data_IF_535607282258
#
_entry.id   IF_535607282258
#
_cell.length_a   1.000
_cell.length_b   1.000
_cell.length_c   1.000
_cell.angle_alpha   90.00
_cell.angle_beta   90.00
_cell.angle_gamma   90.00
#
_symmetry.space_group_name_H-M   'P 1'
#
loop_
_entity.id
_entity.type
_entity.pdbx_description
1 polymer ?
#
# COMPACT_ATOMS: atom_id res chain seq x y z
N UNK A 1 8.35 -13.59 -13.48
CA UNK A 1 8.05 -13.31 -12.01
C UNK A 1 6.60 -12.21 -12.25
N UNK A 2 5.53 -13.04 -12.12
CA UNK A 2 4.61 -12.32 -11.72
C UNK A 2 4.00 -11.90 -10.72
N UNK A 3 3.34 -10.32 -10.45
CA UNK A 3 3.97 -9.47 -9.55
C UNK A 3 1.68 -8.77 -9.01
N UNK A 4 1.69 -8.61 -7.65
CA UNK A 4 0.58 -8.06 -7.45
C UNK A 4 0.88 -6.71 -6.88
N UNK A 5 0.00 -5.86 -6.48
CA UNK A 5 0.01 -4.68 -5.63
C UNK A 5 -0.64 -4.69 -4.68
N UNK A 6 -0.88 -4.79 -3.54
CA UNK A 6 -2.28 -3.67 -2.59
C UNK A 6 -2.30 -2.80 -2.54
N UNK A 7 -3.05 -1.49 -2.75
CA UNK A 7 -3.15 -0.11 -2.81
C UNK A 7 -3.47 0.36 -1.63
N UNK A 8 -3.87 0.78 -0.50
CA UNK A 8 -4.34 1.18 0.31
C UNK A 8 -4.85 2.22 0.27
N UNK A 9 -6.04 2.80 0.78
CA UNK A 9 -6.58 3.53 -0.15
C UNK A 9 -7.87 4.23 1.32
N UNK A 10 -7.69 3.44 2.35
CA UNK A 10 -8.63 3.78 3.37
C UNK A 10 -8.31 4.85 4.21
N UNK A 11 -7.87 5.79 4.00
CA UNK A 11 -7.27 6.87 5.32
C UNK A 11 -8.55 7.87 5.10
N UNK A 12 -9.11 7.81 6.43
CA UNK A 12 -10.11 9.39 6.23
C UNK A 12 -9.45 10.61 6.52
N UNK A 13 -8.27 10.67 6.35
CA UNK A 13 -7.62 12.69 5.88
C UNK A 13 -8.13 13.07 7.46
N UNK A 14 -8.49 13.02 7.92
CA UNK A 14 -8.95 13.81 8.93
C UNK A 14 -7.77 14.30 9.79
N UNK A 15 -6.44 14.21 9.73
CA UNK A 15 -5.45 14.82 10.48
C UNK A 15 -4.93 15.89 9.47
N UNK A 16 -5.81 16.09 8.61
CA UNK A 16 -5.58 17.49 7.53
C UNK A 16 -6.57 18.25 7.11
N UNK A 17 -7.86 18.43 8.26
CA UNK A 17 -8.69 19.58 8.27
C UNK A 17 -9.45 19.50 6.71
N UNK A 18 -9.42 18.53 6.15
CA UNK A 18 -9.81 18.86 4.40
C UNK A 18 -10.99 18.00 4.37
N UNK A 19 -12.27 18.23 3.94
CA UNK A 19 -13.53 17.73 3.35
C UNK A 19 -13.04 16.19 2.90
N UNK A 20 -12.35 16.65 1.66
CA UNK A 20 -12.05 15.33 0.65
C UNK A 20 -10.75 14.30 1.34
N UNK A 21 -11.19 13.00 1.03
CA UNK A 21 -10.38 12.30 1.31
C UNK A 21 -8.39 12.84 1.40
N UNK A 22 -7.63 12.50 1.40
CA UNK A 22 -6.19 13.15 1.57
C UNK A 22 -5.58 12.25 -0.16
N UNK A 23 -6.45 11.16 -0.57
CA UNK A 23 -5.78 10.36 -1.98
C UNK A 23 -6.35 10.77 -3.14
N UNK A 24 -7.65 11.53 -3.06
CA UNK A 24 -8.31 12.61 -3.70
C UNK A 24 -7.87 14.35 -4.10
N UNK A 25 -7.00 14.16 -3.24
CA UNK A 25 -6.42 15.80 -3.25
C UNK A 25 -5.36 15.92 -4.59
N UNK A 26 -6.12 16.95 -5.36
CA UNK A 26 -5.05 16.96 -6.93
C UNK A 26 -3.91 17.79 -7.05
N UNK A 27 -3.27 17.11 -7.33
CA UNK A 27 -1.76 17.63 -7.41
C UNK A 27 -1.47 17.73 -9.21
N UNK A 28 -1.36 18.76 -9.69
CA UNK A 28 -0.65 18.98 -11.28
C UNK A 28 -2.01 18.17 -11.69
N UNK A 29 -3.22 18.83 -11.43
CA UNK A 29 -4.49 18.73 -11.95
C UNK A 29 -4.99 17.40 -11.90
N UNK A 30 -4.43 16.36 -10.98
CA UNK A 30 -4.76 15.11 -11.04
C UNK A 30 -4.79 14.07 -9.74
N UNK A 31 -6.06 13.19 -8.67
CA UNK A 31 -5.77 13.46 -8.13
C UNK A 31 -4.37 12.01 -7.43
N UNK A 32 -4.04 12.34 -6.20
CA UNK A 32 -2.94 11.85 -5.73
C UNK A 32 -2.58 10.07 -6.20
N UNK A 33 -3.77 9.40 -6.17
CA UNK A 33 -4.31 8.19 -5.73
C UNK A 33 -3.83 7.47 -7.24
N UNK A 34 -4.37 8.43 -8.45
CA UNK A 34 -4.15 8.44 -9.97
C UNK A 34 -2.48 8.41 -10.38
N UNK A 35 -2.22 9.22 -9.50
CA UNK A 35 0.00 9.20 -10.55
C UNK A 35 0.31 7.84 -9.54
N UNK A 36 -0.10 7.70 -8.40
CA UNK A 36 0.31 6.20 -7.80
C UNK A 36 -0.11 5.15 -8.61
N UNK A 37 -1.24 5.20 -9.21
CA UNK A 37 -1.92 3.99 -9.62
C UNK A 37 -1.22 4.04 -11.42
N UNK A 38 -1.06 5.04 -11.66
CA UNK A 38 -0.49 5.25 -12.87
C UNK A 38 1.06 4.96 -13.29
N UNK A 39 2.01 5.58 -12.13
CA UNK A 39 3.39 4.62 -11.68
C UNK A 39 3.23 3.09 -11.57
N UNK A 40 2.77 2.87 -10.86
CA UNK A 40 2.60 1.28 -10.42
C UNK A 40 2.37 0.36 -12.22
N UNK A 41 1.38 1.07 -12.40
CA UNK A 41 1.01 0.50 -14.10
C UNK A 41 1.70 0.50 -15.02
N UNK A 42 2.50 1.67 -14.98
CA UNK A 42 3.87 1.96 -16.04
C UNK A 42 5.21 1.67 -15.78
N UNK A 43 5.27 0.96 -14.51
CA UNK A 43 6.20 -0.29 -14.41
C UNK A 43 6.28 -1.62 -14.71
N UNK A 44 5.10 -2.11 -13.87
CA UNK A 44 4.46 -3.18 -14.87
C UNK A 44 3.28 -3.35 -15.19
N UNK A 45 2.37 -3.54 -16.82
CA UNK A 45 1.59 -3.43 -17.15
C UNK A 45 0.42 -4.88 -16.69
N UNK A 46 0.99 -5.61 -16.72
CA UNK A 46 0.77 -7.15 -16.76
C UNK A 46 0.90 -7.45 -15.03
N UNK A 47 1.12 -6.21 -13.75
CA UNK A 47 0.97 -6.12 -12.94
C UNK A 47 -0.60 -6.23 -12.24
N UNK A 48 -0.83 -7.54 -11.04
CA UNK A 48 -2.05 -7.24 -10.71
C UNK A 48 -2.42 -6.15 -9.36
N UNK A 49 -3.16 -5.47 -9.89
CA UNK A 49 -3.18 -4.14 -9.15
C UNK A 49 -4.98 -4.31 -8.50
N UNK A 50 -4.86 -4.11 -6.49
CA UNK A 50 -5.84 -4.57 -6.52
C UNK A 50 -5.38 -3.40 -5.52
N UNK A 51 -7.32 -2.10 -5.37
CA UNK A 51 -7.30 -1.07 -4.93
C UNK A 51 -8.05 -0.56 -3.74
N UNK A 52 -7.84 -0.88 -2.16
CA UNK A 52 -8.40 -0.96 -1.36
C UNK A 52 -9.00 -0.11 -0.91
N UNK A 53 -9.88 0.58 -0.52
CA UNK A 53 -10.61 1.97 0.03
C UNK A 53 -12.00 1.73 0.39
N UNK A 54 -12.56 2.85 1.17
CA UNK A 54 -13.76 2.61 1.93
C UNK A 54 -14.73 2.57 0.72
N UNK A 55 -15.61 1.94 1.65
CA UNK A 55 -16.77 1.97 1.03
C UNK A 55 -17.23 3.21 0.27
N UNK A 56 -17.60 3.68 1.20
CA UNK A 56 -18.24 5.50 1.08
C UNK A 56 -17.41 6.18 0.10
N UNK A 57 -16.41 5.49 -0.36
CA UNK A 57 -15.33 6.41 -1.17
C UNK A 57 -15.35 5.92 -2.66
N UNK A 58 -16.43 4.41 -2.67
CA UNK A 58 -16.05 4.20 -3.71
C UNK A 58 -16.78 4.85 -4.92
N UNK A 59 -17.92 5.55 -4.63
CA UNK A 59 -18.51 6.12 -5.78
C UNK A 59 -18.07 7.67 -6.05
N UNK A 60 -17.42 8.27 -5.15
CA UNK A 60 -16.40 9.27 -5.42
C UNK A 60 -15.14 9.00 -6.29
N UNK A 61 -14.59 7.86 -6.36
CA UNK A 61 -13.59 7.54 -6.83
C UNK A 61 -14.01 6.83 -8.20
N UNK A 62 -15.05 6.20 -8.72
CA UNK A 62 -15.78 5.98 -9.56
C UNK A 62 -16.05 7.48 -11.11
N UNK A 63 -16.65 8.22 -9.95
CA UNK A 63 -17.00 9.98 -10.63
C UNK A 63 -15.82 10.72 -10.92
N UNK A 64 -14.41 10.25 -10.31
CA UNK A 64 -13.12 11.00 -10.63
C UNK A 64 -12.24 10.17 -12.06
N UNK A 65 -12.59 8.46 -11.76
CA UNK A 65 -12.11 8.08 -13.44
C UNK A 65 -12.70 8.12 -13.99
N UNK A 66 -14.51 8.74 -14.42
CA UNK A 66 -15.04 9.39 -15.26
C UNK A 66 -14.56 10.38 -15.81
N UNK A 67 -14.10 11.85 -14.90
CA UNK A 67 -14.05 12.75 -15.21
C UNK A 67 -12.44 12.27 -15.88
N UNK A 68 -11.73 12.20 -15.15
CA UNK A 68 -10.31 11.82 -15.43
C UNK A 68 -9.75 11.03 -16.99
N UNK A 69 -11.22 10.50 -17.19
CA UNK A 69 -11.00 8.78 -17.96
C UNK A 69 -9.09 8.34 -17.82
N UNK A 70 -9.56 7.51 -16.41
CA UNK A 70 -8.61 7.16 -16.12
C UNK A 70 -8.73 5.61 -16.40
N UNK A 71 -7.75 5.00 -17.08
CA UNK A 71 -8.02 3.65 -17.50
C UNK A 71 -6.95 2.72 -17.29
N UNK A 72 -6.21 3.08 -15.86
CA UNK A 72 -5.12 1.77 -14.91
C UNK A 72 -6.39 0.50 -14.24
N UNK A 73 -5.95 -0.67 -15.11
CA UNK A 73 -6.78 -1.34 -14.88
C UNK A 73 -6.89 -1.70 -13.44
N UNK A 74 -7.72 -2.04 -12.52
CA UNK A 74 -7.64 -2.45 -11.29
C UNK A 74 -8.84 -2.97 -10.11
N UNK A 75 -8.48 -4.10 -9.62
CA UNK A 75 -9.69 -4.79 -9.05
C UNK A 75 -9.89 -3.60 -7.84
N UNK A 76 -11.42 -3.37 -7.47
CA UNK A 76 -11.22 -2.78 -6.22
C UNK A 76 -12.04 -3.61 -4.93
N UNK A 77 -11.69 -3.42 -3.82
CA UNK A 77 -11.94 -4.00 -2.66
C UNK A 77 -12.00 -3.22 -1.40
N UNK A 78 -12.83 -3.45 -0.72
CA UNK A 78 -13.41 -2.94 0.75
C UNK A 78 -12.56 -2.91 1.75
N UNK A 79 -11.86 -1.46 2.46
CA UNK A 79 -11.19 -1.50 3.50
C UNK A 79 -12.20 -2.25 4.75
N UNK A 80 -11.17 -2.48 5.83
CA UNK A 80 -11.56 -2.98 7.14
C UNK A 80 -11.33 -1.65 8.33
N UNK A 81 -11.45 -2.03 9.44
CA UNK A 81 -11.38 -1.58 10.52
C UNK A 81 -10.38 -0.71 10.32
N UNK A 82 -9.01 -1.62 10.37
CA UNK A 82 -7.83 -1.17 10.30
C UNK A 82 -6.87 -1.65 9.32
N UNK A 83 -5.52 -1.38 9.50
CA UNK A 83 -4.61 -1.44 7.93
C UNK A 83 -5.00 -3.24 7.73
N UNK A 84 -4.85 -4.05 8.62
CA UNK A 84 -4.41 -5.75 8.64
C UNK A 84 -5.74 -5.86 7.99
N UNK A 85 -6.95 -5.60 8.46
CA UNK A 85 -8.29 -5.81 7.47
C UNK A 85 -8.10 -5.39 6.39
N UNK A 86 -8.21 -4.39 5.97
CA UNK A 86 -7.79 -3.81 4.46
C UNK A 86 -6.96 -4.33 3.69
N UNK A 87 -5.56 -4.96 3.94
CA UNK A 87 -4.69 -5.63 3.46
C UNK A 87 -5.12 -7.21 3.50
N UNK A 88 -5.72 -7.36 4.41
CA UNK A 88 -6.34 -8.77 4.32
C UNK A 88 -7.72 -8.97 2.91
N UNK A 89 -8.17 -8.36 2.61
CA UNK A 89 -9.31 -7.77 1.67
C UNK A 89 -8.75 -7.64 0.44
N UNK A 90 -7.74 -7.02 0.50
CA UNK A 90 -6.80 -7.05 -0.75
C UNK A 90 -6.33 -8.32 -1.64
N UNK A 91 -5.53 -8.74 -0.41
CA UNK A 91 -5.34 -10.72 -0.57
C UNK A 91 -6.44 -11.03 -1.22
N UNK A 92 -7.38 -11.21 -0.45
CA UNK A 92 -9.08 -12.05 -0.75
C UNK A 92 -9.69 -11.54 -1.77
N UNK A 93 -9.36 -10.14 -2.44
CA UNK A 93 -10.15 -9.87 -3.71
C UNK A 93 -9.40 -10.31 -4.88
N UNK A 94 -8.07 -10.84 -5.22
CA UNK A 94 -7.62 -10.98 -6.22
C UNK A 94 -8.32 -12.58 -6.67
N UNK A 95 -8.34 -12.58 -7.83
CA UNK A 95 -9.28 -13.92 -8.75
C UNK A 95 -8.20 -15.22 -8.13
N UNK A 96 -8.93 -16.47 -7.79
CA UNK A 96 -8.36 -17.48 -7.81
C UNK A 96 -7.55 -17.87 -9.03
N UNK A 97 -7.68 -17.53 -10.11
CA UNK A 97 -7.41 -17.96 -11.41
C UNK A 97 -5.77 -17.45 -11.45
N UNK A 98 -5.73 -15.94 -11.27
CA UNK A 98 -4.94 -15.02 -10.89
C UNK A 98 -4.11 -15.42 -10.05
N UNK A 99 -4.24 -15.51 -8.43
CA UNK A 99 -3.62 -15.87 -7.38
C UNK A 99 -2.51 -16.87 -7.73
N UNK A 100 -2.94 -18.11 -8.29
CA UNK A 100 -2.21 -19.44 -8.28
C UNK A 100 -0.66 -18.77 -8.93
N UNK A 101 -0.50 -17.51 -9.93
CA UNK A 101 0.56 -17.26 -10.83
C UNK A 101 1.47 -16.64 -10.11
N UNK A 102 0.73 -15.29 -8.80
CA UNK A 102 1.11 -14.29 -8.27
C UNK A 102 2.64 -14.98 -7.80
N UNK A 103 3.76 -14.69 -7.88
CA UNK A 103 5.28 -14.95 -7.10
C UNK A 103 5.35 -13.84 -5.88
N UNK A 104 5.14 -12.55 -6.14
CA UNK A 104 5.42 -11.47 -5.46
C UNK A 104 4.28 -10.27 -5.27
N UNK A 105 3.53 -10.14 -3.66
CA UNK A 105 3.30 -8.89 -3.96
C UNK A 105 3.90 -8.04 -2.77
N UNK A 106 3.48 -6.99 -3.38
CA UNK A 106 3.51 -5.60 -2.78
C UNK A 106 2.48 -5.30 -2.08
N UNK A 107 2.28 -4.14 -0.44
CA UNK A 107 1.94 -3.01 0.14
C UNK A 107 1.83 -2.37 0.01
N UNK A 108 1.47 -1.38 -0.94
CA UNK A 108 1.57 -0.09 -0.60
C UNK A 108 0.41 1.12 -0.57
N UNK A 109 1.07 1.90 -0.02
CA UNK A 109 0.40 3.49 0.06
C UNK A 109 -0.27 4.09 -0.66
N UNK A 110 -1.69 4.08 -0.97
CA UNK A 110 -2.21 5.21 -2.21
C UNK A 110 -1.85 6.74 -2.02
N UNK A 111 -1.27 7.11 -1.22
CA UNK A 111 -0.80 8.80 -1.27
C UNK A 111 1.01 8.67 -1.54
N UNK A 112 1.00 7.84 -1.93
CA UNK A 112 2.72 7.96 -2.18
C UNK A 112 3.23 7.75 -3.35
N UNK A 113 3.42 8.66 -4.29
CA UNK A 113 3.17 8.72 -6.01
C UNK A 113 4.85 8.32 -6.17
N UNK A 114 5.46 8.73 -5.35
CA UNK A 114 7.04 8.83 -5.54
C UNK A 114 7.71 7.71 -5.53
N UNK A 115 7.74 7.10 -6.45
CA UNK A 115 8.14 5.66 -6.41
C UNK A 115 8.94 5.49 -7.54
N UNK A 116 10.61 5.47 -7.91
CA UNK A 116 11.11 4.99 -9.11
C UNK A 116 11.08 3.65 -9.80
N UNK A 117 11.03 3.12 -11.11
CA UNK A 117 10.40 2.03 -11.42
C UNK A 117 12.18 1.10 -11.00
N UNK A 118 13.21 1.46 -10.81
CA UNK A 118 14.74 0.87 -10.58
C UNK A 118 14.29 0.53 -9.13
N UNK A 119 13.91 1.32 -8.01
CA UNK A 119 13.47 1.00 -6.47
C UNK A 119 12.55 0.11 -6.59
N UNK A 120 11.39 0.23 -7.30
CA UNK A 120 10.26 -1.18 -7.55
C UNK A 120 11.02 -2.72 -7.95
N UNK A 121 12.11 -2.43 -8.54
CA UNK A 121 12.42 -3.54 -9.22
C UNK A 121 13.22 -4.12 -8.36
N UNK A 122 14.20 -3.19 -7.20
CA UNK A 122 15.35 -3.74 -6.37
C UNK A 122 14.24 -4.50 -5.43
N UNK A 123 13.30 -4.30 -4.77
CA UNK A 123 12.20 -4.67 -3.93
C UNK A 123 11.38 -5.92 -4.48
N UNK A 124 11.09 -5.91 -5.67
CA UNK A 124 10.37 -7.28 -5.93
C UNK A 124 11.20 -8.39 -6.19
N UNK A 125 12.62 -8.21 -6.89
CA UNK A 125 13.38 -9.16 -7.10
C UNK A 125 14.28 -9.53 -5.79
N UNK A 126 13.97 -8.47 -4.61
CA UNK A 126 14.66 -9.18 -3.30
C UNK A 126 13.78 -9.74 -2.93
N UNK A 127 12.33 -9.72 -2.82
CA UNK A 127 11.04 -10.78 -2.47
C UNK A 127 11.10 -11.86 -3.15
N UNK A 128 11.35 -12.31 -4.28
CA UNK A 128 11.69 -13.49 -4.94
C UNK A 128 12.57 -14.70 -4.64
N UNK A 129 13.56 -13.87 -3.87
CA UNK A 129 14.56 -14.85 -3.10
C UNK A 129 13.66 -15.49 -1.65
N UNK A 130 12.41 -15.61 -1.68
CA UNK A 130 11.70 -16.12 -0.25
C UNK A 130 11.65 -15.19 0.94
N UNK A 131 12.22 -13.87 0.69
CA UNK A 131 12.22 -13.22 2.01
C UNK A 131 11.00 -11.75 1.46
N UNK A 132 11.30 -11.32 2.76
CA UNK A 132 10.12 -10.55 2.47
C UNK A 132 11.34 -8.94 2.59
N UNK A 133 10.86 -7.77 1.86
CA UNK A 133 11.27 -6.93 1.38
C UNK A 133 10.98 -5.39 2.20
N UNK A 134 11.73 -4.89 3.03
CA UNK A 134 10.81 -3.42 3.38
C UNK A 134 12.07 -2.48 3.22
N UNK A 135 11.26 -1.18 2.70
CA UNK A 135 12.18 -0.04 2.26
C UNK A 135 12.26 0.89 3.45
N UNK A 136 13.40 1.39 4.72
CA UNK A 136 13.91 1.72 5.57
C UNK A 136 14.14 3.06 5.58
N UNK A 137 14.44 3.83 6.31
CA UNK A 137 15.07 4.84 6.64
C UNK A 137 15.47 4.94 7.71
N UNK A 138 16.89 5.51 8.01
CA UNK A 138 17.32 5.77 9.17
C UNK A 138 16.73 7.06 10.19
N UNK A 139 16.54 7.11 11.02
CA UNK A 139 16.08 8.13 12.08
C UNK A 139 16.86 8.81 12.73
N UNK A 140 16.55 10.13 11.77
CA UNK A 140 17.61 12.09 12.43
C UNK A 140 17.18 12.31 13.60
N UNK A 141 15.79 12.55 14.29
CA UNK A 141 15.60 13.07 15.36
C UNK A 141 15.97 12.19 16.47
N UNK A 142 15.75 12.57 17.74
CA UNK A 142 15.76 12.43 18.76
C UNK A 142 14.83 11.08 19.03
N UNK A 143 14.29 10.17 19.44
CA UNK A 143 13.76 9.40 19.91
C UNK A 143 13.27 9.16 21.25
N UNK A 144 12.40 8.62 21.93
CA UNK A 144 12.10 8.68 23.34
C UNK A 144 11.18 7.51 23.68
N UNK A 145 11.27 6.46 24.47
CA UNK A 145 10.60 5.37 25.15
C UNK A 145 9.91 5.94 26.26
N UNK A 146 8.44 6.00 25.86
CA UNK A 146 7.27 6.40 27.07
C UNK A 146 7.34 5.18 27.74
N UNK A 147 7.36 5.10 29.14
CA UNK A 147 7.15 4.37 30.37
C UNK A 147 6.53 4.92 31.52
N UNK A 148 5.27 5.04 31.56
CA UNK A 148 4.28 5.17 32.15
C UNK A 148 4.22 6.60 32.29
N UNK A 149 4.91 6.90 33.63
CA UNK A 149 4.84 8.61 34.06
C UNK A 149 6.11 9.71 33.76
N UNK A 150 7.09 8.88 33.02
CA UNK A 150 8.11 9.25 32.23
C UNK A 150 8.81 8.88 31.15
N UNK A 151 9.62 9.35 30.47
CA UNK A 151 10.74 8.86 29.13
C UNK A 151 12.20 8.76 29.31
N UNK A 152 12.16 7.85 28.71
CA UNK A 152 13.78 7.33 28.71
C UNK A 152 14.43 7.84 26.81
N UNK A 153 15.37 8.08 27.23
CA UNK A 153 16.21 8.59 25.97
C UNK A 153 16.83 7.28 25.38
N UNK A 154 16.37 6.55 23.95
CA UNK A 154 16.80 5.26 23.43
C UNK A 154 18.00 5.44 22.73
N UNK A 155 18.73 4.78 22.07
CA UNK A 155 19.77 5.19 20.83
C UNK A 155 18.89 4.86 19.57
N UNK A 156 19.00 6.18 18.69
CA UNK A 156 18.02 5.89 17.52
C UNK A 156 18.88 5.11 16.49
N UNK A 157 19.88 4.20 16.45
CA UNK A 157 20.70 4.11 15.79
C UNK A 157 19.72 2.40 15.89
N UNK A 158 19.34 2.25 16.53
CA UNK A 158 18.38 0.64 16.64
C UNK A 158 17.05 0.58 15.66
N UNK A 159 16.55 1.72 15.70
CA UNK A 159 15.44 1.88 14.93
C UNK A 159 15.59 2.77 13.64
N UNK A 160 14.45 2.21 13.04
CA UNK A 160 14.43 2.86 11.55
C UNK A 160 12.84 3.52 11.16
N UNK A 161 12.80 3.91 9.90
CA UNK A 161 11.06 4.81 9.63
C UNK A 161 10.73 3.64 8.30
N UNK A 162 9.91 2.56 8.64
CA UNK A 162 9.48 1.98 7.55
C UNK A 162 8.61 2.85 6.51
N UNK A 163 8.63 2.42 5.22
CA UNK A 163 8.13 2.97 4.19
C UNK A 163 7.56 2.07 3.50
N UNK A 164 7.15 2.13 1.99
CA UNK A 164 6.07 1.14 1.12
C UNK A 164 6.22 1.76 -0.21
N UNK A 165 6.66 0.97 -0.99
CA UNK A 165 5.96 -0.85 -0.70
C UNK A 165 6.92 -1.62 -0.17
N UNK A 166 6.06 -2.52 0.71
CA UNK A 166 6.70 -3.35 1.39
C UNK A 166 6.11 -5.12 0.31
N UNK A 167 7.32 -5.27 -0.07
CA UNK A 167 7.28 -6.86 -0.75
C UNK A 167 7.34 -8.25 -0.14
N UNK A 168 6.45 -8.73 -0.47
CA UNK A 168 6.48 -9.97 0.16
C UNK A 168 6.14 -11.59 -0.74
N UNK A 169 6.87 -12.29 -0.70
CA UNK A 169 6.58 -13.91 -1.30
C UNK A 169 4.81 -13.78 -1.05
N UNK A 170 4.04 -14.21 -2.01
CA UNK A 170 2.36 -14.07 -2.13
C UNK A 170 2.05 -15.27 -1.18
N UNK A 171 2.08 -16.35 -1.69
CA UNK A 171 1.89 -17.79 -1.07
C UNK A 171 1.94 -17.19 1.05
N UNK A 172 3.47 -16.84 0.88
CA UNK A 172 3.58 -16.49 2.64
C UNK A 172 3.05 -15.62 3.16
N UNK A 173 2.49 -14.38 2.47
CA UNK A 173 1.56 -13.07 2.78
C UNK A 173 0.36 -13.82 3.38
N UNK A 174 -0.44 -14.06 2.14
CA UNK A 174 -1.87 -14.82 1.97
C UNK A 174 -2.03 -15.73 3.04
N UNK A 175 -0.89 -16.91 3.44
CA UNK A 175 -1.75 -17.67 4.39
C UNK A 175 -1.13 -17.06 6.12
N UNK A 176 -0.04 -16.29 5.92
CA UNK A 176 -0.25 -15.09 7.56
C UNK A 176 -1.34 -14.74 7.53
N UNK A 177 -1.55 -13.49 6.89
CA UNK A 177 -3.23 -12.77 7.19
C UNK A 177 -4.46 -13.75 6.85
N UNK A 178 -4.17 -15.19 6.53
CA UNK A 178 -5.33 -16.11 6.79
C UNK A 178 -5.64 -16.74 8.21
N UNK A 179 -4.25 -17.33 8.38
CA UNK A 179 -4.02 -17.92 9.85
C UNK A 179 -3.85 -16.97 11.33
N UNK A 180 -3.86 -15.58 11.35
CA UNK A 180 -3.52 -14.88 12.41
C UNK A 180 -5.03 -14.49 12.68
N UNK A 181 -5.47 -14.68 13.82
CA UNK A 181 -6.38 -14.13 14.89
C UNK A 181 -6.11 -12.59 15.49
N UNK A 182 -6.29 -11.75 14.72
CA UNK A 182 -6.03 -10.17 15.06
C UNK A 182 -7.15 -10.21 16.06
N UNK A 183 -6.65 -10.19 16.79
CA UNK A 183 -8.07 -9.27 17.79
C UNK A 183 -7.60 -8.28 19.08
#
# INVERSE_FOLDING_TARGET
>A
MRKAVIVVAGGSGKRMGSELPKQFLSVNEKPILMHTLSNLYSFDNDMVIVLVMLENSVNLWQQLCEQYKFNVPHILAYGGKERFYSVKNGLLAIPAELAQDIDVVAVHDGVRPFVTHSFLNSLFSAASDGFASIPVLPLVDSIREYRDDFSVAVDRKKYCRVQTPQCFPFKKLLNAYCNIDYS
#
